data_IF_270268793063
#
_entry.id   IF_270268793063
#
_cell.length_a   1.000
_cell.length_b   1.000
_cell.length_c   1.000
_cell.angle_alpha   90.00
_cell.angle_beta   90.00
_cell.angle_gamma   90.00
#
_symmetry.space_group_name_H-M   'P 1'
#
loop_
_entity.id
_entity.type
_entity.pdbx_description
1 polymer ?
#
# COMPACT_ATOMS: atom_id res chain seq x y z
N UNK A 1 -13.69 -8.85 13.05
CA UNK A 1 -13.39 -7.91 11.45
C UNK A 1 -12.20 -7.96 10.60
N UNK A 2 -12.65 -8.66 9.36
CA UNK A 2 -11.59 -8.47 7.98
C UNK A 2 -11.32 -7.12 7.74
N UNK A 3 -9.56 -7.68 6.60
CA UNK A 3 -9.51 -6.58 5.71
C UNK A 3 -9.97 -6.60 4.31
N UNK A 4 -10.12 -5.12 4.35
CA UNK A 4 -10.66 -5.31 2.49
C UNK A 4 -9.23 -5.28 2.25
N UNK A 5 -9.53 -6.36 0.08
CA UNK A 5 -8.28 -6.72 -0.29
C UNK A 5 -8.78 -5.79 -1.65
N UNK A 6 -8.04 -5.90 -2.50
CA UNK A 6 -8.06 -5.95 -3.93
C UNK A 6 -9.11 -6.87 -5.08
N UNK A 7 -9.56 -6.05 -5.87
CA UNK A 7 -10.24 -6.54 -6.74
C UNK A 7 -8.76 -6.78 -8.09
N UNK A 8 -9.59 -8.17 -9.02
CA UNK A 8 -8.68 -8.65 -9.76
C UNK A 8 -8.66 -7.13 -10.71
N UNK A 9 -7.46 -6.94 -11.89
CA UNK A 9 -6.09 -7.98 -12.20
C UNK A 9 -5.16 -7.97 -11.38
N UNK A 10 -4.96 -7.32 -9.99
CA UNK A 10 -4.41 -7.35 -9.26
C UNK A 10 -3.29 -8.54 -8.95
N UNK A 11 -1.99 -9.10 -9.03
CA UNK A 11 -1.26 -10.26 -9.48
C UNK A 11 -1.85 -10.91 -7.75
N UNK A 12 -1.75 -12.74 -7.60
CA UNK A 12 -2.35 -12.90 -6.43
C UNK A 12 -1.51 -12.45 -4.88
N UNK A 13 0.27 -12.13 -5.60
CA UNK A 13 0.75 -11.89 -4.61
C UNK A 13 0.81 -10.85 -3.93
N UNK A 14 0.28 -9.78 -4.42
CA UNK A 14 -0.40 -8.13 -4.42
C UNK A 14 -1.07 -8.51 -3.49
N UNK A 15 -2.28 -9.13 -3.46
CA UNK A 15 -3.72 -9.58 -2.96
C UNK A 15 -3.38 -10.01 -1.38
N UNK A 16 -2.11 -10.60 -1.50
CA UNK A 16 -1.87 -11.43 -0.44
C UNK A 16 -0.93 -10.61 0.53
N UNK A 17 -0.50 -9.55 0.43
CA UNK A 17 0.05 -8.33 0.69
C UNK A 17 -0.77 -7.65 1.46
N UNK A 18 -1.56 -6.91 0.41
CA UNK A 18 -2.60 -5.95 0.85
C UNK A 18 -3.71 -6.72 1.99
N UNK A 19 -4.11 -7.99 1.46
CA UNK A 19 -4.67 -7.87 2.72
C UNK A 19 -4.40 -9.80 2.57
N UNK A 20 -3.97 -9.94 3.69
CA UNK A 20 -3.15 -11.49 3.98
C UNK A 20 -4.50 -12.33 4.67
N UNK A 21 -4.17 -13.15 4.72
CA UNK A 21 -5.22 -14.48 4.88
C UNK A 21 -4.83 -14.86 6.44
N UNK A 22 -3.66 -14.61 6.68
CA UNK A 22 -3.27 -15.04 8.26
C UNK A 22 -2.27 -13.49 8.44
N UNK A 23 -2.30 -13.86 10.01
CA UNK A 23 -1.23 -12.94 10.65
C UNK A 23 -0.13 -13.64 10.67
N UNK A 24 1.11 -13.93 11.01
CA UNK A 24 2.56 -13.68 11.02
C UNK A 24 2.49 -15.37 12.01
N UNK A 25 1.47 -15.46 13.27
CA UNK A 25 1.45 -16.41 14.04
C UNK A 25 0.40 -17.08 13.39
N UNK A 26 0.07 -17.29 12.25
CA UNK A 26 -1.26 -18.40 11.53
C UNK A 26 -2.63 -17.73 12.07
N UNK A 27 -2.75 -16.88 13.24
CA UNK A 27 -4.33 -17.16 13.06
C UNK A 27 -5.12 -16.14 11.86
N UNK A 28 -5.95 -16.91 11.60
CA UNK A 28 -6.55 -16.47 9.96
C UNK A 28 -7.11 -15.20 10.06
N UNK A 29 -7.51 -14.21 9.29
CA UNK A 29 -7.72 -12.65 8.98
C UNK A 29 -8.80 -12.83 7.82
N UNK A 30 -10.26 -12.60 8.02
CA UNK A 30 -11.04 -13.26 7.19
C UNK A 30 -11.08 -11.36 6.26
N UNK A 31 -11.18 -12.02 4.98
CA UNK A 31 -11.76 -10.92 4.01
C UNK A 31 -12.65 -10.56 3.74
N UNK A 32 -12.74 -9.23 4.16
CA UNK A 32 -14.14 -8.82 4.41
C UNK A 32 -14.58 -8.38 3.08
N UNK A 33 -14.29 -7.62 1.91
CA UNK A 33 -14.61 -7.18 0.52
C UNK A 33 -13.51 -6.84 -0.04
N UNK A 34 -13.47 -6.55 -1.63
CA UNK A 34 -12.46 -5.79 -2.38
C UNK A 34 -13.10 -4.67 -2.58
N UNK A 35 -11.70 -4.28 -3.04
CA UNK A 35 -12.09 -3.03 -3.88
C UNK A 35 -11.35 -2.91 -5.26
N UNK A 36 -11.81 -1.74 -5.92
CA UNK A 36 -11.07 -1.36 -7.43
C UNK A 36 -9.81 -0.39 -6.95
N UNK A 37 -10.11 1.02 -6.07
CA UNK A 37 -9.50 1.58 -5.51
C UNK A 37 -9.15 2.39 -4.26
N UNK A 38 -8.30 2.72 -4.05
CA UNK A 38 -8.05 2.87 -2.09
C UNK A 38 -9.01 3.71 -1.45
N UNK A 39 -9.79 4.79 -2.59
CA UNK A 39 -10.26 5.72 -2.45
C UNK A 39 -12.11 4.92 -1.87
N UNK A 40 -12.29 3.60 -2.72
CA UNK A 40 -13.32 3.13 -2.34
C UNK A 40 -13.12 2.59 -1.46
N UNK A 41 -12.31 2.16 -0.91
CA UNK A 41 -11.78 0.91 0.35
C UNK A 41 -11.66 1.69 1.42
N UNK A 42 -11.11 3.27 1.55
CA UNK A 42 -11.49 4.23 2.59
C UNK A 42 -12.84 4.01 2.82
N UNK A 43 -13.40 4.43 1.92
CA UNK A 43 -14.98 4.44 1.93
C UNK A 43 -16.00 3.29 2.75
N UNK A 44 -15.32 2.00 2.14
CA UNK A 44 -15.80 0.81 2.83
C UNK A 44 -15.36 0.71 4.78
N UNK A 45 -14.27 1.22 4.84
CA UNK A 45 -13.29 1.49 6.72
C UNK A 45 -14.24 2.63 6.74
N UNK A 46 -14.69 3.58 6.28
CA UNK A 46 -15.67 4.60 6.84
C UNK A 46 -17.16 3.95 7.33
N UNK A 47 -17.37 3.34 6.38
CA UNK A 47 -18.94 2.49 6.87
C UNK A 47 -18.69 1.32 7.60
N UNK A 48 -17.44 1.01 8.11
CA UNK A 48 -17.55 0.08 9.31
C UNK A 48 -17.25 -1.55 8.88
N UNK A 49 -16.99 -1.19 7.77
CA UNK A 49 -17.03 -2.87 6.72
C UNK A 49 -15.78 -3.58 6.86
N UNK A 50 -14.55 -3.02 7.32
CA UNK A 50 -13.15 -4.01 7.41
C UNK A 50 -12.28 -2.70 7.37
N UNK A 51 -10.49 -3.00 7.76
CA UNK A 51 -10.17 -2.65 7.62
C UNK A 51 -9.17 -2.66 6.15
N UNK A 52 -8.03 -1.73 6.31
CA UNK A 52 -7.13 -1.94 5.38
C UNK A 52 -5.37 -1.97 5.56
N UNK A 53 -5.01 -2.54 5.30
CA UNK A 53 -3.48 -2.22 5.20
C UNK A 53 -2.61 -1.19 4.14
N UNK A 54 -2.04 -0.18 4.71
CA UNK A 54 -1.52 0.67 4.34
C UNK A 54 -0.15 1.46 4.72
N UNK A 55 0.98 1.58 3.91
CA UNK A 55 1.96 2.10 4.26
C UNK A 55 1.53 3.62 4.86
N UNK A 56 2.93 3.82 5.58
CA UNK A 56 2.63 5.22 6.41
C UNK A 56 2.44 6.56 5.86
N UNK A 57 2.99 6.40 4.62
CA UNK A 57 2.49 7.61 3.22
C UNK A 57 1.07 7.88 3.00
N UNK A 58 0.24 6.75 2.73
CA UNK A 58 -1.23 6.68 2.50
C UNK A 58 -1.91 7.50 3.56
N UNK A 59 -1.63 7.16 4.73
CA UNK A 59 -2.32 7.70 5.93
C UNK A 59 -2.23 9.21 6.39
N UNK A 60 -0.74 9.69 6.03
CA UNK A 60 -0.47 11.04 6.01
C UNK A 60 -1.14 11.58 4.62
N UNK A 61 -1.33 11.01 3.81
CA UNK A 61 -2.04 12.17 2.73
C UNK A 61 -3.53 11.97 2.40
N UNK A 62 -4.17 10.77 3.00
CA UNK A 62 -5.27 10.64 2.48
C UNK A 62 -6.22 10.61 4.31
N UNK A 63 -5.60 11.81 5.51
CA UNK A 63 -6.51 12.38 6.34
C UNK A 63 -7.68 12.41 6.21
N UNK A 64 -8.35 12.05 6.77
CA UNK A 64 -9.98 12.15 6.98
C UNK A 64 -10.53 11.54 8.34
N UNK A 65 -11.76 12.83 8.85
CA UNK A 65 -12.28 12.81 10.39
C UNK A 65 -12.91 11.62 10.63
N UNK A 66 -13.67 10.57 9.58
CA UNK A 66 -14.26 9.27 9.72
C UNK A 66 -13.57 7.92 9.75
N UNK A 67 -12.12 7.86 9.71
CA UNK A 67 -10.97 7.30 9.10
C UNK A 67 -10.21 7.28 10.53
N UNK A 68 -9.97 6.33 11.72
CA UNK A 68 -8.78 6.09 12.07
C UNK A 68 -7.74 5.66 11.15
N UNK A 69 -6.18 5.72 11.73
CA UNK A 69 -5.15 5.15 11.36
C UNK A 69 -4.56 4.85 12.53
N UNK A 70 -4.16 3.41 12.62
CA UNK A 70 -3.66 2.44 13.20
C UNK A 70 -2.82 2.35 13.00
N UNK A 71 -1.11 2.78 13.81
CA UNK A 71 0.08 2.00 13.38
C UNK A 71 0.16 0.15 13.72
N UNK A 72 0.22 -0.70 12.72
CA UNK A 72 1.02 -1.57 12.51
C UNK A 72 2.65 -1.71 12.84
N UNK A 73 2.81 -2.71 13.89
CA UNK A 73 4.03 -3.05 14.20
C UNK A 73 4.19 -4.50 13.62
N UNK A 74 5.55 -5.04 13.58
CA UNK A 74 6.36 -6.37 13.32
C UNK A 74 6.42 -6.77 11.70
N UNK A 75 6.00 -6.21 10.71
CA UNK A 75 5.99 -6.05 9.40
C UNK A 75 7.28 -5.50 8.95
N UNK A 76 7.58 -6.20 7.56
CA UNK A 76 8.80 -5.73 7.19
C UNK A 76 8.34 -4.12 6.30
N UNK A 77 9.47 -3.57 6.18
CA UNK A 77 9.50 -2.07 5.77
C UNK A 77 8.29 -2.20 4.70
N UNK A 78 8.10 -1.13 4.60
CA UNK A 78 6.84 -1.30 2.90
C UNK A 78 8.08 -0.23 1.98
N UNK A 79 7.85 -0.90 0.51
CA UNK A 79 9.14 -0.36 -0.54
C UNK A 79 8.28 0.04 -1.42
N UNK A 80 8.46 1.03 -1.91
CA UNK A 80 8.04 2.32 -3.16
C UNK A 80 9.31 2.05 -3.84
N UNK A 81 9.22 1.59 -5.74
CA UNK A 81 9.85 1.25 -6.43
C UNK A 81 9.34 1.97 -8.03
N UNK A 82 10.24 1.86 -8.89
CA UNK A 82 10.04 2.08 -10.11
C UNK A 82 9.80 1.18 -10.91
N UNK A 83 9.00 0.44 -11.57
CA UNK A 83 9.27 -0.64 -12.56
C UNK A 83 8.45 -0.04 -13.84
N UNK A 84 9.12 -0.75 -15.32
CA UNK A 84 9.25 -0.68 -16.35
C UNK A 84 9.34 -2.05 -17.11
N UNK A 85 8.86 -2.15 -18.23
CA UNK A 85 8.88 -3.79 -19.46
C UNK A 85 10.51 -3.31 -19.53
N UNK A 86 11.06 -4.52 -19.09
CA UNK A 86 12.78 -4.35 -19.58
C UNK A 86 13.24 -3.87 -21.07
N UNK A 87 12.19 -4.23 -22.14
CA UNK A 87 12.70 -3.96 -23.25
C UNK A 87 12.02 -2.43 -23.87
N UNK A 88 10.80 -1.84 -22.87
CA UNK A 88 10.86 -0.38 -23.21
C UNK A 88 11.19 0.85 -22.47
N UNK A 89 12.56 0.19 -22.09
CA UNK A 89 13.65 0.86 -21.45
C UNK A 89 13.73 2.43 -22.71
N UNK A 90 13.51 3.23 -21.59
CA UNK A 90 13.81 4.58 -22.67
C UNK A 90 15.10 5.92 -21.88
N UNK A 91 15.73 6.45 -22.90
CA UNK A 91 16.19 7.82 -22.03
C UNK A 91 15.60 8.41 -20.94
N UNK A 92 14.54 8.69 -21.33
CA UNK A 92 13.33 9.25 -19.99
C UNK A 92 13.14 8.53 -19.25
N UNK A 93 13.24 7.49 -19.01
CA UNK A 93 13.03 6.11 -17.90
C UNK A 93 14.50 6.27 -16.99
N UNK A 94 15.37 6.16 -17.46
CA UNK A 94 16.46 6.12 -16.84
C UNK A 94 16.76 7.54 -16.02
N UNK A 95 16.42 8.82 -16.85
CA UNK A 95 16.89 10.04 -16.48
C UNK A 95 15.19 10.48 -14.80
N UNK A 96 13.98 9.89 -15.39
CA UNK A 96 13.34 10.00 -14.38
C UNK A 96 13.59 9.05 -13.17
N UNK A 97 13.97 7.75 -13.24
CA UNK A 97 14.13 6.72 -12.32
C UNK A 97 16.04 7.51 -11.38
N UNK A 98 16.55 7.67 -12.55
CA UNK A 98 18.01 8.93 -11.90
C UNK A 98 16.92 10.44 -10.49
N UNK A 99 16.32 11.03 -11.27
CA UNK A 99 15.93 11.98 -10.55
C UNK A 99 14.89 11.71 -9.14
N UNK A 100 14.00 10.39 -10.05
CA UNK A 100 13.53 9.91 -8.44
C UNK A 100 14.50 9.36 -7.54
N UNK A 101 15.83 9.12 -7.23
CA UNK A 101 16.77 8.17 -6.86
C UNK A 101 16.98 9.45 -5.90
N UNK A 102 17.74 10.59 -6.02
CA UNK A 102 17.98 11.48 -5.65
C UNK A 102 16.98 12.24 -4.93
N UNK A 103 15.80 12.94 -5.46
CA UNK A 103 14.73 13.09 -4.35
C UNK A 103 14.82 12.15 -3.13
N UNK A 104 14.91 10.95 -2.92
CA UNK A 104 14.61 9.92 -2.29
C UNK A 104 15.72 10.22 -1.20
N UNK A 105 16.73 9.97 -2.04
CA UNK A 105 18.09 10.29 -1.05
C UNK A 105 17.80 11.21 0.08
N UNK A 106 17.70 12.67 -0.69
CA UNK A 106 17.58 13.71 -0.41
C UNK A 106 16.23 13.76 0.87
N UNK A 107 15.34 13.19 0.79
CA UNK A 107 14.00 13.23 1.27
C UNK A 107 14.20 12.25 3.04
N UNK A 108 14.74 11.28 2.78
CA UNK A 108 15.25 10.27 3.48
C UNK A 108 16.07 11.31 4.48
N UNK A 109 17.20 11.84 4.01
CA UNK A 109 18.07 12.79 5.00
C UNK A 109 17.03 13.70 6.16
N UNK A 110 16.05 14.22 4.92
CA UNK A 110 14.95 15.59 5.98
C UNK A 110 13.98 14.85 6.75
N UNK A 111 13.77 13.47 7.08
CA UNK A 111 13.03 13.14 7.51
C UNK A 111 13.33 11.94 8.83
N UNK A 112 15.03 12.04 9.26
CA UNK A 112 15.79 11.29 10.23
C UNK A 112 16.32 12.93 11.02
#
# INVERSE_FOLDING_TARGET
>A
MGLIGLDGPAPRTWREHVAPSATPSGRSIPLAGTVATSQEGLTQVALNRGGMLFCTPTAAHHGRPDVSFVPVTGLPPSVLGLAWVKEAETAAIRAFNEAAVGYALGAAVLMA
#
